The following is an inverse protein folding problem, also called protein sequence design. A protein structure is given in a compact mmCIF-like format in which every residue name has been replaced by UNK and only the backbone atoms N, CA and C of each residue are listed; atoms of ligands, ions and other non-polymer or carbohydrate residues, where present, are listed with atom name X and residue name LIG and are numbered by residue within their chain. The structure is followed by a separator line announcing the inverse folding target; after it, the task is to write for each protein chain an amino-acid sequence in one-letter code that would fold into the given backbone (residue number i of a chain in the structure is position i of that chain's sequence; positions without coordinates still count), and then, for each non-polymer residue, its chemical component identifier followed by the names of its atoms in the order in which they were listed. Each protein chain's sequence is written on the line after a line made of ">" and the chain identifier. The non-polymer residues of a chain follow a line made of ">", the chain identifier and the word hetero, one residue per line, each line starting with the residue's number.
data_IF_523020614579
#
_entry.id   IF_523020614579
#
_cell.length_a   1.000
_cell.length_b   1.000
_cell.length_c   1.000
_cell.angle_alpha   90.00
_cell.angle_beta   90.00
_cell.angle_gamma   90.00
#
_symmetry.space_group_name_H-M   'P 1'
#
loop_
_entity.id
_entity.type
_entity.pdbx_description
1 polymer ?
#
# COMPACT_ATOMS: atom_id res chain seq x y z
N UNK A 1 8.93 -12.64 20.10
CA UNK A 1 7.66 -12.87 19.83
C UNK A 1 7.08 -14.48 19.66
N UNK A 2 6.40 -14.62 21.28
CA UNK A 2 5.81 -16.03 20.94
C UNK A 2 4.81 -16.49 20.27
N UNK A 3 4.77 -17.36 19.15
CA UNK A 3 3.77 -17.40 18.17
C UNK A 3 2.15 -17.94 18.74
N UNK A 4 2.71 -18.74 19.98
CA UNK A 4 1.73 -19.09 20.78
C UNK A 4 0.64 -17.79 21.72
N UNK A 5 0.98 -16.80 21.47
CA UNK A 5 0.37 -15.56 22.00
C UNK A 5 -0.61 -15.38 21.20
N UNK A 6 -0.50 -15.39 19.70
CA UNK A 6 -1.00 -14.67 18.89
C UNK A 6 -2.61 -15.82 18.84
N UNK A 7 -3.04 -16.93 19.53
CA UNK A 7 -4.05 -18.08 19.45
C UNK A 7 -5.35 -17.71 19.74
N UNK A 8 -5.66 -16.87 20.68
CA UNK A 8 -6.63 -15.96 20.22
C UNK A 8 -7.07 -14.92 19.35
N UNK A 9 -5.82 -14.08 19.00
CA UNK A 9 -5.99 -13.24 17.96
C UNK A 9 -6.25 -13.77 16.20
N UNK A 10 -5.92 -14.70 15.90
CA UNK A 10 -5.84 -15.44 15.31
C UNK A 10 -7.67 -15.94 15.04
N UNK A 11 -7.72 -16.29 16.05
CA UNK A 11 -9.31 -16.78 16.21
C UNK A 11 -10.41 -15.31 16.25
N UNK A 12 -10.08 -14.81 16.60
CA UNK A 12 -10.74 -13.74 16.22
C UNK A 12 -10.87 -12.98 14.63
N UNK A 13 -9.31 -12.77 14.68
CA UNK A 13 -9.47 -12.43 13.12
C UNK A 13 -10.15 -13.67 11.85
N UNK A 14 -9.98 -14.52 11.90
CA UNK A 14 -10.60 -15.62 11.06
C UNK A 14 -12.37 -15.37 11.68
N UNK A 15 -13.14 -15.11 12.95
CA UNK A 15 -14.40 -14.58 12.66
C UNK A 15 -14.34 -13.15 11.90
N UNK A 16 -13.10 -12.15 11.83
CA UNK A 16 -13.38 -11.09 11.11
C UNK A 16 -13.34 -11.25 9.57
N UNK A 17 -12.34 -12.31 9.08
CA UNK A 17 -12.37 -12.29 7.82
C UNK A 17 -13.44 -13.01 6.94
N UNK A 18 -14.70 -13.48 7.68
CA UNK A 18 -15.84 -14.07 7.32
C UNK A 18 -16.75 -12.98 6.90
N UNK A 19 -16.42 -11.50 7.55
CA UNK A 19 -17.18 -10.10 7.12
C UNK A 19 -16.24 -9.03 6.06
N UNK A 20 -15.46 -9.93 5.51
CA UNK A 20 -15.13 -9.09 4.49
C UNK A 20 -15.88 -9.58 2.89
N UNK A 21 -15.78 -8.32 2.37
CA UNK A 21 -16.44 -8.33 1.20
C UNK A 21 -16.27 -10.05 0.29
N UNK A 22 -17.49 -10.76 0.09
CA UNK A 22 -17.73 -11.24 -1.07
C UNK A 22 -17.16 -11.06 -2.73
N UNK A 23 -16.74 -11.87 -3.38
CA UNK A 23 -16.54 -11.52 -4.68
C UNK A 23 -18.23 -11.15 -5.37
N UNK A 24 -18.64 -11.78 -4.69
CA UNK A 24 -20.62 -11.99 -5.03
C UNK A 24 -20.80 -10.21 -4.68
N UNK A 25 -20.24 -9.98 -3.69
CA UNK A 25 -21.20 -8.53 -2.92
C UNK A 25 -20.61 -7.41 -3.70
N UNK A 26 -18.92 -7.91 -4.32
CA UNK A 26 -18.40 -6.91 -5.49
C UNK A 26 -18.97 -6.57 -6.66
N UNK A 27 -19.25 -8.08 -7.06
CA UNK A 27 -20.31 -7.86 -8.38
C UNK A 27 -21.83 -7.54 -8.11
N UNK A 28 -22.46 -7.47 -6.88
CA UNK A 28 -23.67 -6.77 -6.86
C UNK A 28 -23.53 -5.19 -7.05
N UNK A 29 -22.36 -4.96 -6.13
CA UNK A 29 -22.06 -3.30 -6.47
C UNK A 29 -21.58 -3.01 -7.63
N UNK A 30 -21.11 -3.52 -8.37
CA UNK A 30 -20.41 -3.28 -9.91
C UNK A 30 -22.10 -3.36 -10.89
N UNK A 31 -22.90 -3.77 -10.40
CA UNK A 31 -24.18 -3.95 -11.02
C UNK A 31 -25.35 -2.99 -10.81
N UNK A 32 -24.80 -2.48 -9.79
CA UNK A 32 -25.94 -1.31 -9.15
C UNK A 32 -25.73 -0.53 -10.50
N UNK A 33 -27.06 -0.15 -10.96
CA UNK A 33 -27.65 1.39 -11.76
C UNK A 33 -27.15 2.51 -11.49
N UNK A 34 -27.18 2.64 -10.12
CA UNK A 34 -26.97 4.17 -9.73
C UNK A 34 -26.05 4.07 -8.23
N UNK A 35 -24.83 5.23 -7.96
CA UNK A 35 -24.32 5.05 -6.44
C UNK A 35 -25.22 4.96 -5.12
N UNK A 36 -26.93 5.47 -5.48
CA UNK A 36 -27.76 5.51 -4.54
C UNK A 36 -28.10 3.75 -4.01
N UNK A 37 -28.21 3.00 -5.30
CA UNK A 37 -28.51 1.44 -4.72
C UNK A 37 -27.41 0.85 -4.30
N UNK A 38 -25.95 1.07 -4.92
CA UNK A 38 -24.49 1.09 -4.66
C UNK A 38 -24.38 0.90 -3.11
N UNK A 39 -24.83 2.27 -2.35
CA UNK A 39 -24.66 2.72 -1.58
C UNK A 39 -25.59 1.81 -0.21
N UNK A 40 -26.89 1.77 -0.85
CA UNK A 40 -28.11 0.61 0.01
C UNK A 40 -27.29 -0.66 -0.16
N UNK A 41 -26.38 -1.30 -1.06
CA UNK A 41 -26.37 -2.83 -1.09
C UNK A 41 -24.80 -2.39 0.07
N UNK A 42 -24.18 -1.81 0.29
CA UNK A 42 -23.00 -1.71 1.10
C UNK A 42 -23.31 -1.09 2.44
N UNK A 43 -24.22 -0.43 2.64
CA UNK A 43 -25.07 -0.41 4.08
C UNK A 43 -25.67 -2.03 4.54
N UNK A 44 -26.13 -2.76 4.04
CA UNK A 44 -26.21 -3.82 4.18
C UNK A 44 -24.83 -4.85 4.81
N UNK A 45 -24.03 -4.48 4.65
CA UNK A 45 -22.74 -5.09 4.82
C UNK A 45 -22.10 -4.60 6.11
N UNK A 46 -20.92 -4.76 6.54
CA UNK A 46 -20.35 -4.66 7.99
C UNK A 46 -20.18 -2.95 7.79
N UNK A 47 -19.95 -2.28 6.67
CA UNK A 47 -19.67 -0.63 6.38
C UNK A 47 -20.91 -0.34 6.63
N UNK A 48 -22.05 -0.96 6.73
CA UNK A 48 -23.40 -0.06 7.33
C UNK A 48 -22.94 0.48 8.71
N UNK A 49 -22.07 0.34 9.45
CA UNK A 49 -22.42 0.99 11.06
C UNK A 49 -21.32 2.39 10.69
N UNK A 50 -20.84 2.30 9.50
CA UNK A 50 -20.28 3.94 9.41
C UNK A 50 -20.90 4.94 8.68
N UNK A 51 -22.11 4.34 8.19
CA UNK A 51 -22.92 5.23 7.35
C UNK A 51 -23.66 6.22 8.40
N UNK A 52 -23.98 6.00 9.65
CA UNK A 52 -24.48 6.81 10.86
C UNK A 52 -22.93 8.36 10.48
N UNK A 53 -21.80 8.12 10.13
CA UNK A 53 -20.56 9.79 10.11
C UNK A 53 -21.39 10.03 8.27
N UNK A 54 -22.40 9.67 7.56
CA UNK A 54 -22.59 10.87 6.42
C UNK A 54 -22.87 11.87 6.64
N UNK A 55 -22.48 13.22 6.34
CA UNK A 55 -22.78 14.29 6.46
C UNK A 55 -23.42 14.36 5.43
N UNK A 56 -24.43 15.92 4.79
CA UNK A 56 -25.66 16.01 3.70
C UNK A 56 -24.66 16.11 2.41
N UNK A 57 -23.02 16.04 2.61
CA UNK A 57 -22.40 15.96 1.09
C UNK A 57 -21.93 14.39 0.56
N UNK A 58 -22.52 13.50 1.43
CA UNK A 58 -22.32 12.35 0.67
C UNK A 58 -20.98 11.48 0.50
N UNK A 59 -19.60 12.07 1.25
CA UNK A 59 -18.71 11.51 0.64
C UNK A 59 -18.55 9.96 1.30
N UNK A 60 -18.63 9.07 0.05
CA UNK A 60 -18.02 7.74 0.15
C UNK A 60 -16.51 7.31 0.67
N UNK A 61 -15.72 8.24 0.43
CA UNK A 61 -14.36 8.40 1.36
C UNK A 61 -14.24 8.04 2.74
N UNK A 62 -15.16 8.82 2.90
CA UNK A 62 -15.55 9.08 4.35
C UNK A 62 -15.81 8.10 5.20
N UNK A 63 -16.90 6.95 4.74
CA UNK A 63 -17.32 5.42 4.91
C UNK A 63 -15.83 4.56 5.39
N UNK A 64 -15.21 4.80 3.85
CA UNK A 64 -14.32 3.99 3.58
C UNK A 64 -13.27 4.25 4.33
N UNK A 65 -13.05 5.16 4.94
CA UNK A 65 -11.74 5.32 5.87
C UNK A 65 -11.74 5.14 7.28
N UNK A 66 -13.36 5.38 7.34
CA UNK A 66 -13.86 5.17 8.90
C UNK A 66 -13.42 4.10 9.22
N UNK A 67 -14.36 3.06 8.00
CA UNK A 67 -14.28 1.27 8.22
C UNK A 67 -12.48 0.57 8.07
N UNK A 68 -11.57 1.63 7.13
CA UNK A 68 -10.45 0.91 7.69
C UNK A 68 -9.68 1.40 8.94
N UNK A 69 -9.83 3.09 9.33
CA UNK A 69 -9.90 3.27 11.06
C UNK A 69 -10.08 1.99 11.61
N UNK A 70 -11.59 1.98 11.67
CA UNK A 70 -11.88 1.04 12.83
C UNK A 70 -11.39 -0.47 12.50
N UNK A 71 -11.09 -0.83 11.19
CA UNK A 71 -10.42 -2.35 11.01
C UNK A 71 -9.12 -2.67 12.17
N UNK A 72 -8.42 -1.22 11.61
CA UNK A 72 -6.66 -1.11 12.23
C UNK A 72 -7.20 -1.45 13.89
N UNK A 73 -7.99 -0.50 14.48
CA UNK A 73 -7.90 -0.17 15.96
C UNK A 73 -8.92 -1.84 16.62
N UNK A 74 -9.37 -2.28 15.66
CA UNK A 74 -9.91 -4.09 16.26
C UNK A 74 -8.47 -4.41 15.93
N UNK A 75 -8.17 -4.79 15.30
CA UNK A 75 -6.76 -4.94 14.95
C UNK A 75 -5.38 -4.88 16.39
N UNK A 76 -5.49 -4.13 16.73
CA UNK A 76 -5.14 -3.67 18.14
C UNK A 76 -5.40 -4.00 18.90
N UNK A 77 -6.59 -4.31 19.89
CA UNK A 77 -7.43 -4.78 20.48
C UNK A 77 -7.44 -6.39 20.57
N UNK A 78 -6.91 -7.22 19.19
CA UNK A 78 -6.67 -7.98 19.14
C UNK A 78 -5.11 -8.94 18.87
N UNK A 79 -4.68 -8.30 18.56
CA UNK A 79 -3.05 -8.65 18.18
C UNK A 79 -2.11 -8.04 20.25
N UNK A 80 -1.84 -9.19 20.23
CA UNK A 80 -0.98 -9.12 21.52
C UNK A 80 0.01 -8.22 21.21
N UNK A 81 0.71 -7.93 20.08
CA UNK A 81 2.14 -7.22 19.88
C UNK A 81 1.19 -6.15 18.72
N UNK A 82 1.50 -4.66 18.87
CA UNK A 82 1.14 -3.63 18.12
C UNK A 82 1.98 -3.66 17.26
N UNK A 83 3.25 -4.65 17.15
CA UNK A 83 4.18 -4.40 15.88
C UNK A 83 4.02 -4.78 14.68
N UNK A 84 2.84 -5.75 14.75
CA UNK A 84 2.37 -6.59 13.28
C UNK A 84 1.51 -5.30 13.00
N UNK A 85 0.64 -4.69 13.55
CA UNK A 85 -0.29 -3.76 13.24
C UNK A 85 0.23 -2.92 12.99
N UNK A 86 1.24 -2.31 13.71
CA UNK A 86 2.48 -0.42 13.63
C UNK A 86 3.07 -1.14 11.77
N UNK A 87 3.61 -2.17 11.69
CA UNK A 87 3.93 -2.29 10.38
C UNK A 87 3.08 -1.92 8.89
N UNK A 88 1.66 -1.98 9.15
CA UNK A 88 0.85 -1.87 8.01
C UNK A 88 0.37 -0.46 8.18
N UNK A 89 0.56 0.23 9.35
CA UNK A 89 0.36 1.83 9.96
C UNK A 89 1.46 2.90 8.92
N UNK A 90 2.89 1.79 8.86
CA UNK A 90 3.82 2.63 8.81
C UNK A 90 3.95 3.12 7.03
N UNK A 91 2.95 2.57 6.25
CA UNK A 91 2.59 3.40 4.89
C UNK A 91 2.56 4.68 4.74
N UNK A 92 1.56 4.33 5.70
CA UNK A 92 0.91 5.94 6.04
C UNK A 92 0.98 7.32 7.10
N UNK A 93 2.06 6.32 7.70
CA UNK A 93 3.16 7.68 8.53
C UNK A 93 4.31 7.88 6.98
N UNK A 94 4.50 7.29 6.30
CA UNK A 94 5.48 8.21 5.57
C UNK A 94 4.73 9.21 4.49
N UNK A 95 3.24 8.23 4.15
CA UNK A 95 2.63 9.08 3.39
C UNK A 95 2.23 10.49 3.66
N UNK A 96 2.35 10.93 5.58
CA UNK A 96 2.07 12.12 5.68
C UNK A 96 2.98 12.69 6.00
N UNK A 97 4.10 12.05 6.16
CA UNK A 97 5.21 12.42 6.17
C UNK A 97 6.09 13.12 4.70
N UNK A 98 5.62 12.24 3.53
CA UNK A 98 5.85 13.11 2.16
C UNK A 98 5.05 14.11 2.06
N UNK A 99 3.81 14.05 2.30
CA UNK A 99 2.49 15.48 2.47
C UNK A 99 3.20 16.37 3.46
N UNK A 100 3.34 15.97 4.38
CA UNK A 100 4.38 17.32 5.92
C UNK A 100 5.33 18.17 4.76
N UNK A 101 6.10 17.50 4.46
CA UNK A 101 7.53 17.77 3.78
C UNK A 101 7.52 18.63 2.16
N UNK A 102 6.42 18.53 1.76
CA UNK A 102 5.80 19.33 0.52
C UNK A 102 5.15 20.43 1.26
N UNK A 103 4.13 20.27 1.68
CA UNK A 103 3.68 21.49 2.48
C UNK A 103 4.61 22.43 2.64
N UNK A 104 5.59 21.90 3.79
CA UNK A 104 6.49 23.19 4.46
C UNK A 104 7.20 23.53 3.21
N UNK A 105 7.78 22.73 2.35
CA UNK A 105 8.97 23.30 1.27
C UNK A 105 7.83 23.93 0.15
N UNK A 106 6.96 23.74 -0.17
CA UNK A 106 6.06 24.05 -1.02
C UNK A 106 5.27 25.47 -0.83
N UNK A 107 5.28 25.71 0.46
CA UNK A 107 4.70 26.37 1.03
C UNK A 107 3.18 26.75 1.14
N UNK A 108 2.39 25.52 1.12
CA UNK A 108 0.73 25.23 0.75
C UNK A 108 0.62 24.48 1.48
N UNK A 109 -0.65 24.52 1.78
CA UNK A 109 -1.63 23.53 2.68
C UNK A 109 -2.60 22.45 2.10
N UNK A 110 -1.55 21.47 2.45
CA UNK A 110 -1.76 19.88 2.05
C UNK A 110 -2.67 19.03 2.98
N UNK A 111 -3.23 19.85 4.12
CA UNK A 111 -3.70 19.10 5.78
C UNK A 111 -4.78 18.17 5.36
N UNK A 112 -5.32 18.53 4.06
CA UNK A 112 -6.52 17.82 3.63
C UNK A 112 -6.21 16.44 2.80
N UNK A 113 -4.99 15.91 2.63
CA UNK A 113 -4.25 14.57 2.42
C UNK A 113 -3.42 14.23 3.32
N UNK A 114 -3.58 14.05 4.74
CA UNK A 114 -3.25 13.64 5.52
C UNK A 114 -4.40 12.32 5.70
N UNK A 115 -3.81 11.11 6.25
CA UNK A 115 -4.34 9.94 6.84
C UNK A 115 -3.85 9.43 7.85
N UNK A 116 -5.49 9.38 8.60
CA UNK A 116 -5.52 9.28 10.29
C UNK A 116 -5.65 8.11 10.76
N UNK A 117 -4.20 7.25 9.99
CA UNK A 117 -4.49 5.68 10.53
C UNK A 117 -2.82 5.78 10.78
N UNK A 118 -1.83 6.89 10.44
CA UNK A 118 -0.68 6.35 11.23
C UNK A 118 -0.68 6.39 12.26
N UNK A 119 0.69 6.18 13.14
CA UNK A 119 1.47 5.85 14.65
C UNK A 119 1.82 7.50 14.77
N UNK A 120 2.40 8.23 13.71
CA UNK A 120 2.69 9.63 14.38
C UNK A 120 1.75 10.67 13.86
N UNK A 121 2.28 11.59 15.31
CA UNK A 121 1.53 13.05 15.27
C UNK A 121 2.32 13.92 14.25
N UNK A 122 1.71 13.83 13.23
CA UNK A 122 2.15 14.48 12.21
C UNK A 122 2.37 16.22 12.35
N UNK A 123 1.53 16.80 13.37
CA UNK A 123 0.69 18.66 13.90
C UNK A 123 1.65 18.32 14.99
N UNK A 124 2.06 17.96 15.93
CA UNK A 124 3.80 17.77 16.62
C UNK A 124 5.02 17.43 15.77
N UNK A 125 5.09 16.75 14.95
CA UNK A 125 6.05 17.36 13.81
C UNK A 125 6.27 18.28 12.63
N UNK A 126 5.43 18.70 12.41
CA UNK A 126 5.42 20.07 11.55
C UNK A 126 5.68 21.13 12.44
N UNK A 127 5.33 21.41 13.78
CA UNK A 127 5.88 22.15 14.57
C UNK A 127 7.16 22.25 15.33
N UNK A 128 7.33 20.78 15.68
CA UNK A 128 8.76 20.88 15.79
C UNK A 128 10.25 21.11 14.21
N UNK A 129 9.92 20.97 13.61
CA UNK A 129 10.25 21.48 11.75
C UNK A 129 9.78 22.79 11.95
N UNK A 130 9.11 23.33 11.82
CA UNK A 130 8.72 24.77 12.04
C UNK A 130 9.85 25.70 12.72
N UNK A 131 10.21 24.71 14.65
CA UNK A 131 10.56 25.69 15.31
C UNK A 131 12.13 25.22 15.50
N UNK A 132 12.76 24.36 14.36
CA UNK A 132 14.16 24.14 14.55
C UNK A 132 14.62 22.63 15.26
N UNK A 133 13.15 22.33 16.14
CA UNK A 133 13.81 21.55 17.34
C UNK A 133 13.03 20.30 16.63
N UNK A 134 14.22 19.17 15.96
CA UNK A 134 13.81 17.63 16.14
C UNK A 134 14.69 16.84 17.17
N UNK A 135 15.10 17.23 18.30
CA UNK A 135 15.57 16.94 19.31
C UNK A 135 14.79 15.51 20.09
N UNK A 136 13.43 15.88 20.14
CA UNK A 136 12.21 15.19 20.36
C UNK A 136 11.40 14.30 19.20
N UNK A 137 11.97 14.30 18.22
CA UNK A 137 11.13 13.27 17.07
C UNK A 137 11.63 11.67 16.97
N UNK A 138 10.98 10.66 16.74
CA UNK A 138 12.06 9.83 16.85
C UNK A 138 13.01 9.77 15.95
N UNK A 139 14.41 8.74 16.43
CA UNK A 139 15.87 9.25 15.30
C UNK A 139 15.96 8.85 13.51
N UNK A 140 14.72 7.88 13.51
CA UNK A 140 14.77 7.90 12.30
C UNK A 140 13.92 8.09 11.82
N UNK A 141 12.23 8.90 11.83
CA UNK A 141 11.73 10.13 11.42
C UNK A 141 12.50 11.14 11.41
N UNK A 142 13.60 11.52 12.23
CA UNK A 142 14.83 12.92 12.06
C UNK A 142 15.60 12.89 11.53
N UNK A 143 16.09 11.33 10.81
CA UNK A 143 16.92 11.34 10.04
C UNK A 143 16.60 11.66 8.61
N UNK A 144 15.13 10.72 8.17
CA UNK A 144 14.40 10.92 7.33
C UNK A 144 14.39 12.28 6.82
N UNK A 145 13.58 13.23 7.73
CA UNK A 145 13.31 15.06 7.55
C UNK A 145 14.74 15.24 7.60
N UNK A 146 16.00 15.18 7.79
CA UNK A 146 16.92 15.96 8.07
C UNK A 146 18.16 15.79 6.07
N UNK A 147 17.31 14.47 5.90
CA UNK A 147 18.15 14.01 4.49
C UNK A 147 17.12 14.80 3.34
N UNK A 148 15.89 14.79 3.57
CA UNK A 148 15.36 15.29 2.42
C UNK A 148 15.39 17.15 2.51
N UNK A 149 15.82 17.53 3.53
CA UNK A 149 15.45 18.75 3.75
C UNK A 149 17.02 19.40 2.80
N UNK A 150 18.14 18.47 3.62
CA UNK A 150 19.30 18.64 2.65
C UNK A 150 19.49 18.64 1.47
N UNK A 151 18.85 17.73 1.00
CA UNK A 151 18.70 17.39 -0.11
C UNK A 151 17.88 18.08 -1.33
N UNK A 152 16.95 18.79 -0.81
CA UNK A 152 15.97 19.62 -1.77
C UNK A 152 16.57 20.94 -1.46
N UNK A 153 17.78 21.11 -0.45
CA UNK A 153 18.44 22.48 -0.27
C UNK A 153 19.16 22.88 -1.54
N UNK A 154 20.36 21.60 -2.05
CA UNK A 154 20.91 21.28 -2.62
C UNK A 154 20.53 21.23 -4.63
N UNK A 155 19.18 20.80 -4.52
CA UNK A 155 18.82 19.92 -5.75
C UNK A 155 17.41 20.77 -6.53
N UNK A 156 16.79 21.51 -5.11
CA UNK A 156 15.73 22.09 -5.57
C UNK A 156 14.24 21.40 -6.63
N UNK A 157 14.70 19.76 -6.30
CA UNK A 157 13.48 19.23 -7.10
C UNK A 157 12.65 18.20 -5.78
N UNK A 158 11.69 18.52 -5.78
CA UNK A 158 10.15 18.14 -4.99
C UNK A 158 10.13 16.69 -5.08
N UNK A 159 10.63 16.49 -6.24
CA UNK A 159 10.55 15.05 -6.62
C UNK A 159 11.24 13.76 -5.68
N UNK A 160 12.58 14.33 -5.25
CA UNK A 160 13.37 14.05 -4.56
C UNK A 160 13.03 13.48 -3.31
N UNK A 161 11.87 14.59 -3.12
CA UNK A 161 11.52 14.06 -1.31
C UNK A 161 10.73 12.48 -1.30
N UNK A 162 9.80 12.50 -2.38
CA UNK A 162 9.16 10.84 -2.51
C UNK A 162 10.16 9.76 -2.78
N UNK A 163 11.10 9.91 -3.80
CA UNK A 163 11.89 9.33 -3.43
C UNK A 163 12.94 8.62 -2.33
N UNK A 164 13.24 9.56 -1.86
CA UNK A 164 14.01 9.39 -0.50
C UNK A 164 12.87 8.83 1.10
N UNK A 165 11.72 9.28 0.73
CA UNK A 165 10.77 8.67 1.82
C UNK A 165 10.32 7.28 1.27
N UNK A 166 10.72 7.05 0.01
CA UNK A 166 9.74 6.08 -0.67
C UNK A 166 10.97 4.84 -0.40
N UNK A 167 12.55 4.87 -0.50
CA UNK A 167 13.32 4.39 0.19
C UNK A 167 13.57 3.92 1.86
N UNK A 168 13.29 4.51 2.34
CA UNK A 168 13.51 4.85 4.06
C UNK A 168 12.36 4.07 4.68
N UNK A 169 10.92 4.25 4.12
CA UNK A 169 10.07 3.04 4.79
C UNK A 169 10.32 1.83 4.17
N UNK A 170 10.50 1.67 3.08
CA UNK A 170 11.07 -0.15 2.80
C UNK A 170 11.96 -0.21 3.41
N UNK A 171 12.93 0.37 3.76
CA UNK A 171 14.43 0.43 4.45
C UNK A 171 13.68 0.07 5.93
N UNK A 172 12.50 0.74 6.80
CA UNK A 172 11.98 0.25 7.82
C UNK A 172 10.94 -1.18 8.38
N UNK A 173 10.44 -0.96 7.05
CA UNK A 173 9.22 -2.00 6.92
C UNK A 173 10.19 -3.64 7.18
N UNK A 174 12.00 -3.35 5.99
CA UNK A 174 12.28 -4.37 6.08
C UNK A 174 12.68 -4.59 7.56
N UNK A 175 13.14 -4.18 8.34
CA UNK A 175 14.05 -4.22 9.57
C UNK A 175 13.01 -4.98 10.74
N UNK A 176 11.70 -4.11 10.23
CA UNK A 176 10.96 -4.85 11.20
C UNK A 176 10.27 -6.30 11.11
N UNK A 177 10.11 -6.61 9.42
CA UNK A 177 9.61 -7.86 9.23
C UNK A 177 11.16 -8.80 9.39
N UNK A 178 12.34 -8.13 9.30
CA UNK A 178 13.60 -9.23 9.67
C UNK A 178 13.68 -9.42 11.28
N UNK A 179 13.15 -8.65 11.97
CA UNK A 179 12.77 -8.82 13.45
C UNK A 179 11.66 -9.71 13.80
N UNK A 180 10.34 -9.85 13.03
CA UNK A 180 8.99 -10.73 13.34
C UNK A 180 9.84 -12.12 12.74
N UNK A 181 10.57 -12.35 12.01
CA UNK A 181 11.21 -13.69 11.18
C UNK A 181 10.11 -14.61 10.75
N UNK A 182 9.38 -14.20 10.20
CA UNK A 182 7.92 -14.53 9.51
C UNK A 182 8.80 -15.02 8.21
N UNK A 183 8.57 -16.66 7.62
CA UNK A 183 8.95 -17.19 5.89
C UNK A 183 8.06 -15.83 4.81
N UNK A 184 6.84 -15.80 5.49
CA UNK A 184 5.90 -15.53 4.49
C UNK A 184 5.96 -14.17 4.74
N UNK A 185 6.09 -13.21 5.66
CA UNK A 185 6.48 -11.65 5.36
C UNK A 185 7.55 -11.47 5.18
N UNK A 186 8.97 -12.02 5.01
CA UNK A 186 9.86 -11.97 4.48
C UNK A 186 9.66 -12.30 2.71
N UNK A 187 9.21 -13.40 2.23
CA UNK A 187 8.88 -13.62 0.84
C UNK A 187 7.62 -12.30 0.34
N UNK A 188 6.95 -11.79 0.96
CA UNK A 188 5.65 -11.04 1.17
C UNK A 188 6.65 -9.61 0.61
N UNK A 189 7.45 -9.01 1.12
CA UNK A 189 8.32 -7.92 1.27
C UNK A 189 9.48 -8.27 0.06
N UNK A 190 10.06 -9.16 -0.12
CA UNK A 190 11.18 -9.68 -0.71
C UNK A 190 10.70 -9.15 -2.54
N UNK A 191 8.95 -9.63 -2.67
CA UNK A 191 8.61 -10.22 -3.57
C UNK A 191 7.78 -8.79 -3.65
N UNK A 192 7.08 -7.37 -3.18
CA UNK A 192 7.04 -6.41 -3.38
C UNK A 192 7.93 -5.62 -3.89
N UNK A 193 9.85 -5.78 -3.26
CA UNK A 193 10.34 -4.95 -3.32
C UNK A 193 10.49 -5.39 -4.93
N UNK A 194 10.53 -6.30 -5.67
CA UNK A 194 11.04 -6.60 -6.80
C UNK A 194 9.74 -6.29 -8.04
N UNK A 195 8.49 -6.00 -7.28
CA UNK A 195 7.66 -5.21 -8.12
C UNK A 195 7.85 -4.15 -8.40
N UNK A 196 8.17 -3.32 -6.91
CA UNK A 196 8.01 -2.08 -7.28
C UNK A 196 9.57 -1.26 -8.12
N UNK A 197 10.59 -2.64 -8.22
CA UNK A 197 12.23 -2.31 -9.16
C UNK A 197 11.68 -2.49 -10.40
N UNK A 198 10.82 -2.80 -10.70
CA UNK A 198 10.35 -3.46 -12.01
C UNK A 198 9.73 -2.25 -12.44
N UNK A 199 8.83 -1.72 -11.65
CA UNK A 199 7.74 -0.45 -12.27
C UNK A 199 8.47 0.80 -12.25
N UNK A 200 10.00 0.68 -11.22
CA UNK A 200 10.39 2.11 -11.02
C UNK A 200 11.57 1.90 -12.62
N UNK A 201 12.43 0.23 -12.93
CA UNK A 201 12.90 0.57 -13.81
C UNK A 201 11.93 0.99 -15.13
N UNK A 202 10.74 0.97 -15.50
CA UNK A 202 10.00 1.30 -16.35
C UNK A 202 9.56 2.80 -16.72
N UNK A 203 9.38 3.06 -15.38
CA UNK A 203 9.10 4.52 -14.88
C UNK A 203 9.93 5.33 -15.46
N UNK A 204 11.54 5.40 -14.82
CA UNK A 204 13.07 5.84 -15.21
C UNK A 204 13.15 6.16 -16.93
N UNK A 205 13.22 4.79 -17.27
CA UNK A 205 12.84 4.69 -18.82
C UNK A 205 11.70 5.51 -19.41
N UNK A 206 10.40 5.98 -18.68
CA UNK A 206 9.55 6.48 -19.55
C UNK A 206 9.32 8.04 -19.30
N UNK A 207 10.30 8.21 -18.19
CA UNK A 207 10.47 9.88 -17.80
C UNK A 207 12.12 10.42 -18.20
N UNK A 208 12.47 9.62 -18.96
CA UNK A 208 14.20 9.72 -20.19
C UNK A 208 15.02 10.34 -18.95
N UNK A 209 15.17 9.71 -17.40
CA UNK A 209 15.94 9.61 -16.69
C UNK A 209 16.89 8.74 -17.07
N UNK A 210 18.29 8.99 -16.59
CA UNK A 210 19.31 8.54 -16.75
C UNK A 210 19.54 6.85 -15.82
N UNK A 211 20.50 6.42 -16.00
CA UNK A 211 20.71 5.15 -15.18
C UNK A 211 21.45 4.89 -14.31
N UNK A 212 22.18 6.44 -14.03
CA UNK A 212 22.34 6.85 -12.65
C UNK A 212 21.38 7.14 -11.51
N UNK A 213 20.46 7.99 -11.99
CA UNK A 213 19.12 8.36 -11.76
C UNK A 213 18.65 6.83 -11.42
N UNK A 214 18.55 5.76 -12.13
CA UNK A 214 17.96 4.15 -11.63
C UNK A 214 18.38 3.58 -10.62
N UNK A 215 19.68 3.65 -10.50
CA UNK A 215 20.95 2.85 -9.61
C UNK A 215 20.51 3.86 -8.00
N UNK A 216 20.02 5.18 -7.68
CA UNK A 216 20.06 5.80 -6.75
C UNK A 216 18.67 5.42 -6.35
N UNK A 217 17.66 4.86 -6.84
CA UNK A 217 15.80 5.15 -6.56
C UNK A 217 16.31 3.40 -6.31
N UNK A 218 16.45 2.50 -7.18
CA UNK A 218 16.22 1.01 -6.56
C UNK A 218 16.47 0.42 -5.25
N UNK A 219 15.88 -0.22 -4.65
CA UNK A 219 15.58 -1.15 -3.72
C UNK A 219 16.50 -1.77 -3.46
N UNK A 220 17.13 -2.06 -2.56
CA UNK A 220 17.54 -3.19 -1.58
C UNK A 220 16.93 -4.76 -0.95
N UNK A 221 17.29 -5.41 -1.33
CA UNK A 221 17.17 -6.56 -0.31
C UNK A 221 15.55 -7.65 -1.24
N UNK A 222 15.31 -7.21 -2.30
CA UNK A 222 14.61 -8.12 -3.04
C UNK A 222 15.05 -9.40 -3.31
N UNK A 223 14.57 -10.35 -3.82
CA UNK A 223 15.10 -11.81 -4.61
C UNK A 223 15.77 -11.14 -5.77
N UNK A 224 15.74 -10.27 -6.16
CA UNK A 224 16.53 -9.54 -7.83
C UNK A 224 17.48 -8.99 -7.41
N UNK A 225 18.86 -9.16 -7.77
CA UNK A 225 19.63 -8.09 -7.51
C UNK A 225 19.78 -7.15 -8.55
N UNK A 226 19.85 -6.02 -7.78
CA UNK A 226 20.04 -4.17 -8.44
C UNK A 226 20.79 -4.54 -9.16
N UNK A 227 21.81 -5.21 -10.32
CA UNK A 227 22.40 -5.39 -11.54
C UNK A 227 21.86 -5.62 -12.38
N UNK A 228 20.46 -6.60 -12.27
CA UNK A 228 19.41 -7.24 -13.03
C UNK A 228 18.96 -6.12 -13.86
N UNK A 229 18.50 -5.08 -12.95
CA UNK A 229 17.75 -4.35 -13.14
C UNK A 229 18.42 -2.91 -13.86
N UNK A 230 19.60 -3.28 -13.77
CA UNK A 230 20.50 -1.32 -14.17
C UNK A 230 20.53 -2.49 -15.50
N UNK A 231 20.76 -3.49 -15.89
CA UNK A 231 21.40 -4.16 -17.10
C UNK A 231 20.30 -3.82 -18.13
N UNK A 232 18.65 -4.63 -17.53
CA UNK A 232 17.31 -4.27 -18.38
C UNK A 232 17.10 -2.53 -18.60
N UNK A 233 18.51 -1.44 -18.11
CA UNK A 233 17.70 -0.05 -18.54
C UNK A 233 17.63 0.06 -19.77
N UNK A 234 18.13 -0.60 -20.70
CA UNK A 234 18.33 -0.41 -22.66
C UNK A 234 16.80 -1.60 -22.90
N UNK A 235 16.41 -2.32 -22.02
CA UNK A 235 15.64 -3.81 -22.75
C UNK A 235 14.24 -3.12 -23.26
N UNK A 236 14.10 -3.59 -24.11
CA UNK A 236 12.25 -3.47 -24.07
C UNK A 236 11.45 -4.14 -23.33
N UNK A 237 10.20 -4.01 -23.45
CA UNK A 237 9.20 -4.55 -22.51
C UNK A 237 9.53 -6.18 -22.57
N UNK A 238 9.72 -6.14 -23.63
CA UNK A 238 9.60 -7.94 -24.57
C UNK A 238 11.33 -8.68 -23.78
N UNK A 239 11.93 -7.78 -23.58
CA UNK A 239 13.59 -8.33 -23.14
C UNK A 239 13.53 -8.32 -21.70
N UNK A 240 12.85 -7.20 -20.78
CA UNK A 240 12.40 -7.23 -19.04
C UNK A 240 12.05 -8.79 -19.39
N UNK A 241 10.40 -9.37 -19.88
CA UNK A 241 9.47 -10.41 -20.06
C UNK A 241 10.94 -11.62 -19.85
N UNK A 242 11.88 -11.89 -20.88
CA UNK A 242 12.47 -12.73 -21.69
C UNK A 242 13.66 -12.72 -20.18
N UNK A 243 13.98 -11.32 -19.36
CA UNK A 243 15.15 -11.63 -18.57
C UNK A 243 14.95 -12.33 -17.13
N UNK A 244 13.73 -11.58 -17.04
CA UNK A 244 13.29 -11.69 -15.36
C UNK A 244 11.67 -13.28 -15.40
N UNK A 245 11.83 -14.07 -16.61
CA UNK A 245 11.02 -15.18 -16.66
C UNK A 245 11.32 -16.54 -15.52
N UNK A 246 12.26 -16.15 -15.26
CA UNK A 246 13.06 -16.98 -14.11
C UNK A 246 12.74 -16.83 -12.93
N UNK A 247 12.43 -15.41 -12.54
CA UNK A 247 12.53 -14.89 -10.96
C UNK A 247 11.36 -15.79 -10.60
N UNK A 248 11.76 -15.50 -9.43
CA UNK A 248 10.68 -16.33 -8.05
C UNK A 248 9.03 -15.69 -8.24
N UNK A 249 9.31 -14.65 -8.75
CA UNK A 249 8.00 -13.37 -9.00
C UNK A 249 7.49 -13.49 -10.37
N UNK A 250 7.86 -14.12 -11.10
CA UNK A 250 7.57 -14.58 -12.49
C UNK A 250 6.48 -14.58 -12.53
N UNK A 251 5.73 -15.61 -12.23
CA UNK A 251 4.13 -16.09 -12.35
C UNK A 251 3.08 -14.67 -11.63
N UNK A 252 3.47 -13.43 -11.48
CA UNK A 252 2.51 -11.98 -11.35
C UNK A 252 3.10 -11.26 -12.54
N UNK A 253 4.94 -11.35 -12.47
CA UNK A 253 5.56 -10.08 -12.83
C UNK A 253 5.14 -10.38 -14.33
N UNK A 254 4.89 -11.35 -15.12
CA UNK A 254 4.96 -11.81 -16.63
C UNK A 254 3.49 -10.76 -16.89
N UNK A 255 2.04 -11.45 -15.83
CA UNK A 255 1.06 -10.91 -16.45
C UNK A 255 0.79 -9.70 -16.04
N UNK A 256 1.83 -8.46 -15.12
CA UNK A 256 1.97 -7.29 -14.96
C UNK A 256 2.81 -6.38 -16.27
N UNK A 257 3.78 -7.10 -16.37
CA UNK A 257 4.74 -6.69 -17.83
C UNK A 257 3.62 -6.35 -19.00
N UNK A 258 3.00 -7.67 -19.30
CA UNK A 258 2.27 -7.86 -20.56
C UNK A 258 0.64 -6.73 -20.20
N UNK A 259 0.15 -6.05 -19.11
CA UNK A 259 -0.73 -5.81 -18.82
C UNK A 259 -0.59 -4.28 -19.86
N UNK A 260 1.10 -3.96 -18.72
CA UNK A 260 1.43 -2.61 -19.05
C UNK A 260 1.64 -2.49 -20.22
N UNK A 261 2.14 -3.93 -21.16
CA UNK A 261 2.49 -3.29 -22.61
C UNK A 261 1.32 -3.09 -23.60
N UNK A 262 0.04 -3.59 -23.43
CA UNK A 262 -0.90 -3.41 -23.94
C UNK A 262 -2.15 -2.20 -23.66
N UNK A 263 -1.54 -1.69 -22.54
CA UNK A 263 -2.76 -0.54 -22.12
C UNK A 263 -1.80 1.08 -21.50
N UNK A 264 -0.31 0.55 -21.24
CA UNK A 264 0.61 1.26 -21.37
C UNK A 264 0.64 2.45 -19.81
N UNK A 265 -0.31 1.91 -19.09
CA UNK A 265 -1.10 1.54 -17.67
C UNK A 265 -0.25 1.04 -16.10
N UNK A 266 0.13 2.02 -15.82
CA UNK A 266 0.72 1.77 -14.42
C UNK A 266 -0.12 1.13 -13.20
N UNK A 267 -0.92 1.41 -13.60
CA UNK A 267 -2.41 0.65 -12.78
C UNK A 267 -2.35 -0.48 -12.97
N UNK A 268 -2.95 -0.63 -14.31
CA UNK A 268 -2.84 -2.41 -14.58
C UNK A 268 -1.93 -3.27 -14.41
N UNK A 269 -0.28 -3.01 -14.59
CA UNK A 269 0.50 -3.30 -13.68
C UNK A 269 0.45 -3.35 -12.11
N UNK A 270 -0.03 -2.27 -11.50
CA UNK A 270 -0.06 -2.32 -10.33
C UNK A 270 -1.36 -3.32 -9.80
N UNK A 271 -2.34 -3.67 -10.11
CA UNK A 271 -3.37 -4.82 -10.27
C UNK A 271 -2.86 -5.86 -10.12
N UNK A 272 -2.19 -6.50 -10.99
CA UNK A 272 -1.33 -8.02 -11.06
C UNK A 272 -0.33 -8.02 -10.25
N UNK A 273 0.41 -7.12 -9.37
CA UNK A 273 1.49 -6.98 -8.71
C UNK A 273 0.06 -6.91 -7.35
N UNK A 274 -0.35 -6.41 -6.89
CA UNK A 274 -1.70 -6.78 -5.73
C UNK A 274 -2.56 -7.87 -5.46
N UNK A 275 -2.64 -8.54 -6.92
CA UNK A 275 -3.26 -9.90 -7.23
C UNK A 275 -1.95 -10.98 -6.72
N UNK A 276 -0.64 -10.94 -7.16
CA UNK A 276 -0.10 -11.56 -6.62
C UNK A 276 0.89 -11.44 -5.33
N UNK A 277 0.53 -10.52 -4.89
CA UNK A 277 0.57 -10.26 -3.63
C UNK A 277 -0.73 -10.87 -2.63
N UNK A 278 -1.65 -10.39 -2.82
CA UNK A 278 -2.99 -11.21 -2.22
C UNK A 278 -3.01 -12.94 -2.52
N UNK A 279 -2.05 -13.13 -3.45
CA UNK A 279 -2.42 -14.46 -3.53
C UNK A 279 -0.99 -15.37 -2.83
N UNK A 280 0.11 -14.57 -2.68
CA UNK A 280 1.01 -14.88 -1.44
C UNK A 280 0.40 -14.94 0.20
N UNK A 281 -0.65 -13.95 0.37
CA UNK A 281 -1.17 -13.48 1.71
C UNK A 281 -1.82 -14.63 2.48
N UNK A 282 -2.67 -15.50 1.05
CA UNK A 282 -3.73 -16.78 1.33
C UNK A 282 -3.30 -17.75 2.15
N UNK A 283 -2.01 -17.76 1.66
CA UNK A 283 -1.23 -18.97 2.77
C UNK A 283 -1.46 -18.99 3.85
N UNK A 284 -1.50 -17.56 4.59
CA UNK A 284 -1.88 -17.39 5.97
C UNK A 284 -3.46 -17.92 6.53
N UNK A 285 -4.01 -18.55 5.53
CA UNK A 285 -5.20 -19.03 5.89
C UNK A 285 -5.06 -20.47 6.81
N UNK A 286 -3.58 -21.09 6.21
CA UNK A 286 -3.12 -22.89 6.87
C UNK A 286 -2.82 -22.17 8.04
N UNK A 287 -2.14 -21.05 8.38
CA UNK A 287 -1.43 -20.52 10.00
C UNK A 287 -2.29 -20.35 11.15
N UNK A 288 -2.28 -20.95 12.22
CA UNK A 288 -3.00 -21.17 12.96
C UNK A 288 -2.37 -20.75 14.42
N UNK A 289 -0.93 -20.50 14.56
CA UNK A 289 -0.16 -19.44 15.06
C UNK A 289 0.83 -18.86 14.93
N UNK A 290 0.78 -17.56 15.06
CA UNK A 290 1.46 -16.47 14.96
C UNK A 290 0.80 -15.11 14.22
N UNK A 291 1.32 -14.09 13.89
CA UNK A 291 0.87 -13.17 13.41
C UNK A 291 0.53 -12.75 12.05
N UNK A 292 0.68 -14.00 11.14
CA UNK A 292 0.38 -14.01 10.15
C UNK A 292 -0.93 -13.80 9.35
N UNK A 293 -2.18 -14.09 9.94
CA UNK A 293 -3.55 -13.74 9.81
C UNK A 293 -3.62 -12.75 10.54
N UNK A 294 -3.67 -11.42 10.84
CA UNK A 294 -3.75 -10.73 11.79
C UNK A 294 -2.98 -9.38 10.49
N UNK A 295 -1.70 -9.96 9.98
CA UNK A 295 -1.82 -9.10 8.31
C UNK A 295 -1.97 -8.99 7.15
N UNK A 296 -2.59 -10.54 7.57
CA UNK A 296 -3.32 -10.93 5.88
C UNK A 296 -4.94 -10.16 6.18
N UNK A 297 -5.49 -10.20 7.44
CA UNK A 297 -6.54 -9.47 7.47
C UNK A 297 -6.67 -8.00 7.04
N UNK A 298 -5.86 -7.02 7.65
CA UNK A 298 -5.47 -6.24 7.45
C UNK A 298 -5.31 -5.53 5.78
N UNK A 299 -4.31 -6.31 5.31
CA UNK A 299 -3.62 -6.06 3.92
C UNK A 299 -4.81 -6.76 2.80
N UNK A 300 -5.95 -7.55 3.12
CA UNK A 300 -7.48 -8.11 2.57
C UNK A 300 -8.15 -6.70 2.52
N UNK A 301 -8.42 -6.06 4.01
CA UNK A 301 -9.48 -4.85 4.17
C UNK A 301 -9.10 -3.35 3.02
N UNK A 302 -7.23 -3.47 3.01
CA UNK A 302 -6.99 -2.14 2.54
C UNK A 302 -7.06 -2.79 0.58
N UNK A 303 -7.32 -3.91 0.39
CA UNK A 303 -7.16 -4.47 -1.05
C UNK A 303 -8.88 -4.19 -1.14
N UNK A 304 -10.08 -4.70 -0.34
CA UNK A 304 -11.11 -4.27 -0.52
C UNK A 304 -11.84 -2.68 -0.31
N UNK A 305 -10.51 -1.78 0.41
CA UNK A 305 -10.99 -0.45 0.13
C UNK A 305 -10.61 -0.05 -1.08
N UNK A 306 -9.69 -0.63 -1.78
CA UNK A 306 -9.32 -0.30 -3.21
C UNK A 306 -10.14 -0.55 -3.75
N UNK A 307 -10.67 -1.65 -4.01
CA UNK A 307 -11.75 -2.27 -4.64
C UNK A 307 -13.11 -1.49 -4.99
N UNK A 308 -13.48 -1.37 -3.90
CA UNK A 308 -14.89 -0.17 -3.47
C UNK A 308 -14.53 1.02 -4.05
N UNK A 309 -13.39 2.05 -3.43
CA UNK A 309 -13.33 2.97 -4.06
C UNK A 309 -12.91 2.89 -5.91
N UNK A 310 -12.71 2.37 -6.33
CA UNK A 310 -12.71 1.78 -7.89
C UNK A 310 -14.10 1.79 -7.91
N UNK A 311 -15.13 0.92 -7.46
CA UNK A 311 -16.63 0.94 -8.09
C UNK A 311 -16.83 2.00 -7.63
N UNK A 312 -17.47 2.83 -6.44
CA UNK A 312 -17.81 3.94 -6.18
C UNK A 312 -17.82 5.22 -7.07
N UNK A 313 -16.02 5.44 -6.84
CA UNK A 313 -15.85 6.19 -8.18
C UNK A 313 -16.18 6.19 -9.72
N UNK A 314 -16.42 4.95 -10.00
CA UNK A 314 -16.65 4.44 -11.61
C UNK A 314 -18.43 4.86 -11.69
N UNK A 315 -18.97 4.59 -10.27
CA UNK A 315 -20.73 4.80 -10.50
C UNK A 315 -20.22 6.51 -10.52
N UNK A 316 -19.97 7.11 -9.60
CA UNK A 316 -20.00 8.97 -9.57
C UNK A 316 -20.09 9.22 -10.85
N UNK A 317 -18.92 8.38 -11.73
CA UNK A 317 -18.82 9.24 -13.50
C UNK A 317 -19.08 8.00 -14.45
N UNK A 318 -20.22 7.40 -14.13
CA UNK A 318 -21.09 6.16 -15.20
C UNK A 318 -20.60 5.64 -15.76
N UNK A 319 -19.64 4.83 -15.29
CA UNK A 319 -18.02 4.42 -15.78
C UNK A 319 -18.88 2.32 -15.81
N UNK A 320 -18.63 2.16 -17.44
CA UNK A 320 -19.53 0.63 -17.25
C UNK A 320 -19.34 -0.23 -16.73
N UNK A 321 -19.91 -1.22 -16.48
CA UNK A 321 -19.44 -2.32 -15.03
C UNK A 321 -18.37 -3.20 -16.19
N UNK A 322 -18.39 -3.76 -17.05
CA UNK A 322 -17.25 -4.33 -17.70
C UNK A 322 -16.06 -3.73 -17.80
N UNK A 323 -15.83 -2.93 -17.65
CA UNK A 323 -14.57 -1.65 -17.71
C UNK A 323 -14.22 -1.73 -16.20
N UNK A 324 -15.12 -1.57 -14.85
CA UNK A 324 -14.85 -1.97 -14.03
C UNK A 324 -13.86 -3.03 -12.99
N UNK A 325 -14.70 -4.49 -13.81
CA UNK A 325 -14.26 -5.54 -13.67
C UNK A 325 -12.76 -5.74 -13.39
N UNK A 326 -12.35 -4.94 -14.96
CA UNK A 326 -11.03 -5.37 -15.69
C UNK A 326 -9.90 -5.11 -14.49
N UNK A 327 -10.66 -3.92 -14.07
CA UNK A 327 -9.87 -2.83 -12.93
C UNK A 327 -9.54 -3.13 -11.85
N UNK A 328 -10.59 -4.57 -11.09
CA UNK A 328 -11.09 -5.13 -10.16
C UNK A 328 -9.75 -6.09 -9.55
N UNK A 329 -8.98 -5.98 -8.53
CA UNK A 329 -8.04 -6.64 -7.62
C UNK A 329 -8.77 -7.67 -6.83
N UNK A 330 -8.12 -9.26 -7.51
CA UNK A 330 -8.62 -10.50 -6.32
C UNK A 330 -9.02 -9.77 -4.96
N UNK A 331 -10.23 -10.77 -4.85
CA UNK A 331 -10.15 -10.35 -3.09
C UNK A 331 -9.75 -11.36 -2.59
N UNK A 332 -9.32 -10.95 -1.06
CA UNK A 332 -8.89 -12.59 -0.39
C UNK A 332 -10.24 -13.60 0.00
N UNK A 333 -10.80 -13.47 -0.04
CA UNK A 333 -12.46 -14.15 0.78
C UNK A 333 -12.55 -15.36 -0.75
#
# INVERSE_FOLDING_TARGET
>A
MDRLDFTQGVVRTRVLEKKLLTFGTLERLIDAGTMDEAMKILKETDYGSSFSLLTENNDFETILFAELKRSFQIMDDVSPDSSIVNLLRLKYDYHNLKVLLKEIILDKDFSHLYLPIGTMDIKQIKTFILNENLQDVDPPVRAAIVEVLTDYKITRDPQRIGIILDRLYIYHFLKIIEAIKSPLFIEYAKAMIDFINVRTLIRVKRQKKDRKFLEEVLLSKGNIEKEKFLHSFTDSIDQIIRNFRNEKIAKGLIPALQSYKETNRFEDFEKEMDNYLIKLIREAKHIHFGPEPIFAYLLAKETEMKNLRIILVSKANEIPPQMVRKRMRESYV
#
